data_IF_877773328357
#
_entry.id   IF_877773328357
#
_cell.length_a   1.000
_cell.length_b   1.000
_cell.length_c   1.000
_cell.angle_alpha   90.00
_cell.angle_beta   90.00
_cell.angle_gamma   90.00
#
_symmetry.space_group_name_H-M   'P 1'
#
loop_
_entity.id
_entity.type
_entity.pdbx_description
1 polymer ?
#
# COMPACT_ATOMS: atom_id res chain seq x y z
N UNK A 1 21.11 -19.71 22.38
CA UNK A 1 20.05 -18.08 21.62
C UNK A 1 19.82 -18.18 20.16
N UNK A 2 18.90 -19.23 19.99
CA UNK A 2 18.29 -19.81 18.48
C UNK A 2 17.59 -18.24 18.14
N UNK A 3 18.09 -18.01 16.69
CA UNK A 3 18.10 -17.40 15.04
C UNK A 3 16.53 -17.49 14.99
N UNK A 4 15.47 -16.76 15.01
CA UNK A 4 14.15 -16.19 14.50
C UNK A 4 14.13 -15.85 13.31
N UNK A 5 15.24 -15.71 12.57
CA UNK A 5 15.26 -15.20 10.92
C UNK A 5 14.91 -16.42 9.62
N UNK A 6 14.94 -17.41 9.89
CA UNK A 6 14.34 -18.83 9.02
C UNK A 6 13.33 -18.85 8.75
N UNK A 7 12.17 -19.19 9.38
CA UNK A 7 11.28 -19.57 9.17
C UNK A 7 9.88 -18.52 8.20
N UNK A 8 10.49 -17.11 8.13
CA UNK A 8 9.63 -16.59 7.30
C UNK A 8 9.89 -17.15 5.90
N UNK A 9 11.48 -16.89 5.73
CA UNK A 9 12.48 -16.87 4.67
C UNK A 9 11.93 -18.19 3.54
N UNK A 10 11.86 -19.53 4.34
CA UNK A 10 11.15 -20.78 3.92
C UNK A 10 10.13 -20.58 3.60
N UNK A 11 9.23 -19.98 3.83
CA UNK A 11 8.12 -20.16 3.13
C UNK A 11 7.94 -19.53 1.63
N UNK A 12 8.41 -18.19 2.23
CA UNK A 12 8.15 -17.35 0.24
C UNK A 12 9.52 -18.06 -0.37
N UNK A 13 10.29 -19.03 0.18
CA UNK A 13 11.39 -19.75 -0.94
C UNK A 13 10.79 -21.63 -1.43
N UNK A 14 9.80 -21.69 -1.00
CA UNK A 14 9.28 -23.42 -1.19
C UNK A 14 8.13 -22.82 -2.22
N UNK A 15 7.50 -21.66 -1.83
CA UNK A 15 6.34 -21.57 -2.77
C UNK A 15 6.47 -20.91 -4.37
N UNK A 16 8.12 -21.12 -4.97
CA UNK A 16 8.19 -20.91 -6.80
C UNK A 16 7.81 -19.71 -6.92
N UNK A 17 8.62 -18.77 -6.12
CA UNK A 17 8.01 -17.05 -6.49
C UNK A 17 7.20 -16.14 -6.50
N UNK A 18 5.92 -16.57 -5.81
CA UNK A 18 4.71 -15.88 -5.60
C UNK A 18 3.86 -16.72 -4.67
N UNK A 19 4.14 -16.29 -3.23
CA UNK A 19 2.94 -16.70 -1.95
C UNK A 19 1.53 -16.51 -1.73
N UNK A 20 1.26 -16.90 -3.31
CA UNK A 20 -0.42 -16.53 -3.07
C UNK A 20 -1.09 -17.94 -3.16
N UNK A 21 -2.09 -18.25 -1.88
CA UNK A 21 -2.57 -18.82 -2.00
C UNK A 21 -3.49 -19.63 -3.03
N UNK A 22 -3.79 -20.90 -3.10
CA UNK A 22 -5.13 -21.46 -4.32
C UNK A 22 -6.11 -21.07 -4.21
N UNK A 23 -6.56 -20.40 -4.90
CA UNK A 23 -7.95 -19.80 -4.81
C UNK A 23 -7.76 -18.09 -5.36
N UNK A 24 -6.38 -17.58 -5.00
CA UNK A 24 -6.28 -15.91 -5.40
C UNK A 24 -5.99 -15.88 -6.79
N UNK A 25 -6.62 -15.49 -7.70
CA UNK A 25 -6.46 -15.40 -8.96
C UNK A 25 -5.13 -14.32 -9.15
N UNK A 26 -4.22 -14.88 -9.75
CA UNK A 26 -2.87 -14.58 -10.48
C UNK A 26 -3.57 -13.30 -11.71
N UNK A 27 -3.64 -12.34 -10.91
CA UNK A 27 -4.93 -11.24 -11.68
C UNK A 27 -4.43 -10.38 -12.92
N UNK A 28 -5.97 -10.46 -13.51
CA UNK A 28 -5.92 -9.50 -14.75
C UNK A 28 -6.13 -8.42 -14.22
N UNK A 29 -4.87 -7.67 -13.75
CA UNK A 29 -4.69 -6.58 -13.63
C UNK A 29 -5.12 -5.03 -14.57
N UNK A 30 -5.60 -4.34 -14.69
CA UNK A 30 -5.67 -3.54 -15.06
C UNK A 30 -4.25 -2.48 -15.59
N UNK A 31 -4.22 -2.47 -16.98
CA UNK A 31 -2.54 -1.56 -17.31
C UNK A 31 -2.33 -0.62 -16.61
N UNK A 32 -1.09 -0.34 -16.72
CA UNK A 32 -0.70 0.85 -15.80
C UNK A 32 -1.73 2.19 -16.36
N UNK A 33 -1.78 3.33 -15.18
CA UNK A 33 -2.24 4.02 -15.95
C UNK A 33 -1.95 5.23 -16.84
N UNK A 34 -2.35 5.53 -17.91
CA UNK A 34 -1.56 6.83 -18.16
C UNK A 34 -0.67 7.80 -17.55
N UNK A 35 0.06 8.36 -17.76
CA UNK A 35 0.59 9.55 -17.09
C UNK A 35 -0.42 10.84 -16.81
N UNK A 36 -0.99 11.43 -18.15
CA UNK A 36 -2.18 11.92 -17.95
C UNK A 36 -3.04 11.58 -16.58
N UNK A 37 -3.90 10.14 -16.45
CA UNK A 37 -4.66 9.35 -15.31
C UNK A 37 -3.48 10.22 -14.40
N UNK A 38 -2.38 9.87 -13.38
CA UNK A 38 -1.17 9.83 -12.60
C UNK A 38 -1.67 11.04 -12.11
N UNK A 39 -1.64 11.96 -12.98
CA UNK A 39 -0.92 13.71 -12.70
C UNK A 39 -2.64 14.13 -12.38
N UNK A 40 -3.72 13.75 -13.23
CA UNK A 40 -5.11 14.00 -12.77
C UNK A 40 -5.54 13.31 -11.17
N UNK A 41 -5.01 12.22 -11.12
CA UNK A 41 -4.93 11.46 -9.52
C UNK A 41 -4.38 12.30 -8.45
N UNK A 42 -2.90 12.99 -8.68
CA UNK A 42 -2.26 14.14 -8.11
C UNK A 42 -3.47 15.02 -7.80
N UNK A 43 -3.49 15.81 -8.87
CA UNK A 43 -4.61 16.63 -8.19
C UNK A 43 -5.70 16.66 -7.28
N UNK A 44 -5.85 15.59 -7.76
CA UNK A 44 -7.26 15.10 -6.76
C UNK A 44 -7.03 14.78 -5.43
N UNK A 45 -5.38 14.23 -5.27
CA UNK A 45 -4.90 14.15 -4.37
C UNK A 45 -4.84 15.31 -3.18
N UNK A 46 -3.72 15.93 -3.31
CA UNK A 46 -3.58 17.50 -3.32
C UNK A 46 -5.34 18.18 -2.85
N UNK A 47 -5.88 17.97 -3.38
CA UNK A 47 -6.95 18.81 -3.39
C UNK A 47 -7.88 18.26 -2.37
N UNK A 48 -7.96 17.55 -1.70
CA UNK A 48 -8.83 15.97 -1.44
C UNK A 48 -8.76 15.31 0.15
N UNK A 49 -7.35 14.26 -0.14
CA UNK A 49 -6.82 13.41 0.63
C UNK A 49 -5.46 14.25 1.64
N UNK A 50 -4.46 15.35 1.02
CA UNK A 50 -3.64 15.25 1.95
C UNK A 50 -3.67 16.28 3.02
N UNK A 51 -5.14 16.43 3.43
CA UNK A 51 -5.09 17.49 4.55
C UNK A 51 -4.93 16.14 5.58
N UNK A 52 -5.48 15.15 5.05
CA UNK A 52 -5.43 14.36 6.36
C UNK A 52 -4.51 12.75 6.16
N UNK A 53 -4.06 12.89 5.48
CA UNK A 53 -3.35 11.45 5.14
C UNK A 53 -1.80 12.05 4.92
N UNK A 54 -1.40 13.69 4.51
CA UNK A 54 0.32 14.17 4.62
C UNK A 54 0.31 13.83 3.15
N UNK A 55 0.97 14.73 2.88
CA UNK A 55 2.15 14.51 1.19
C UNK A 55 2.52 13.26 0.54
N UNK A 56 3.05 12.11 1.66
CA UNK A 56 3.27 11.03 1.31
C UNK A 56 2.59 10.14 1.81
N UNK A 57 0.90 10.29 2.04
CA UNK A 57 -0.14 9.19 2.26
C UNK A 57 0.21 8.59 3.88
N UNK A 58 1.02 9.66 4.95
CA UNK A 58 1.23 8.59 5.86
C UNK A 58 0.64 8.73 7.19
N UNK A 59 -0.59 9.36 6.84
CA UNK A 59 -1.57 9.74 7.71
C UNK A 59 -1.25 10.53 8.94
N UNK A 60 -0.46 11.71 8.51
CA UNK A 60 0.12 13.21 9.32
C UNK A 60 -0.25 13.94 8.79
N UNK A 61 -1.60 14.42 7.90
CA UNK A 61 -2.01 15.45 7.21
C UNK A 61 -1.82 16.48 8.76
N UNK A 62 -2.12 17.95 8.34
CA UNK A 62 -2.71 18.93 9.29
C UNK A 62 -3.81 18.74 10.04
N UNK A 63 -4.72 18.09 9.39
CA UNK A 63 -5.55 17.57 10.34
C UNK A 63 -5.24 16.04 11.04
N UNK A 64 -5.14 15.11 10.71
CA UNK A 64 -4.71 14.03 11.59
C UNK A 64 -5.15 13.99 12.75
N UNK A 65 -4.19 14.66 13.57
CA UNK A 65 -4.26 15.21 15.45
C UNK A 65 -5.78 15.41 15.65
N UNK A 66 -6.33 15.77 14.55
CA UNK A 66 -8.19 15.53 14.99
C UNK A 66 -8.89 15.03 14.61
N UNK A 67 -8.37 13.66 14.01
CA UNK A 67 -9.11 12.46 13.69
C UNK A 67 -9.21 11.37 14.90
N UNK A 68 -10.13 10.98 15.20
CA UNK A 68 -9.81 9.60 15.88
C UNK A 68 -11.13 8.83 16.10
N UNK A 69 -10.55 6.97 15.43
CA UNK A 69 -9.09 7.13 15.44
C UNK A 69 -8.07 7.51 13.85
N UNK A 70 -6.54 7.80 14.22
CA UNK A 70 -6.17 7.78 13.16
C UNK A 70 -6.47 7.20 11.56
N UNK A 71 -6.37 8.40 10.60
CA UNK A 71 -6.49 7.89 9.28
C UNK A 71 -5.16 6.49 9.28
N UNK A 72 -6.04 5.30 8.16
CA UNK A 72 -5.49 4.27 7.68
C UNK A 72 -4.10 4.89 6.51
N UNK A 73 -3.04 4.63 6.61
CA UNK A 73 -1.97 4.92 5.87
C UNK A 73 -2.14 3.39 5.05
#
# INVERSE_FOLDING_TARGET
MISGSAAVWTYAQESGGSGVPEGFKKSDFPAMPAAEDIEAGKRVYFTKCVWCHGVDGGGDGPSADRLWPRPRN
#
